data_IF_201279973460
#
_entry.id   IF_201279973460
#
_cell.length_a   1.000
_cell.length_b   1.000
_cell.length_c   1.000
_cell.angle_alpha   90.00
_cell.angle_beta   90.00
_cell.angle_gamma   90.00
#
_symmetry.space_group_name_H-M   'P 1'
#
loop_
_entity.id
_entity.type
_entity.pdbx_description
1 polymer ?
#
# COMPACT_ATOMS: atom_id res chain seq x y z
N UNK A 1 15.77 15.34 -0.25
CA UNK A 1 16.45 14.27 -0.85
C UNK A 1 16.50 13.05 0.24
N UNK A 2 15.31 12.46 -0.61
CA UNK A 2 15.65 10.68 0.14
C UNK A 2 16.20 10.10 -0.99
N UNK A 3 17.54 9.36 0.04
CA UNK A 3 18.42 8.92 -0.18
C UNK A 3 18.26 7.52 0.63
N UNK A 4 18.86 6.46 -0.55
CA UNK A 4 18.48 4.93 0.67
C UNK A 4 19.16 5.03 2.08
N UNK A 5 20.04 5.88 2.17
CA UNK A 5 20.42 5.99 3.51
C UNK A 5 18.54 6.56 4.50
N UNK A 6 17.66 7.35 3.68
CA UNK A 6 16.06 7.73 4.34
C UNK A 6 15.36 6.39 4.48
N UNK A 7 15.48 5.84 3.01
CA UNK A 7 14.65 3.99 3.42
C UNK A 7 15.44 3.09 4.51
N UNK A 8 16.82 3.04 4.16
CA UNK A 8 16.90 1.85 5.51
C UNK A 8 16.52 2.93 6.51
N UNK A 9 16.80 3.71 7.13
CA UNK A 9 16.48 4.46 8.54
C UNK A 9 15.26 4.08 8.66
N UNK A 10 14.00 4.49 7.48
CA UNK A 10 13.04 4.13 7.43
C UNK A 10 12.48 2.80 8.17
N UNK A 11 13.27 2.43 7.50
CA UNK A 11 12.75 0.02 7.80
C UNK A 11 13.19 0.29 8.70
N UNK A 12 14.44 0.94 9.53
CA UNK A 12 14.67 0.66 11.23
C UNK A 12 14.16 1.32 11.68
N UNK A 13 13.47 2.15 11.87
CA UNK A 13 12.43 3.08 12.79
C UNK A 13 11.56 1.87 12.81
N UNK A 14 10.73 1.52 11.70
CA UNK A 14 9.22 0.78 11.59
C UNK A 14 10.09 -0.46 12.60
N UNK A 15 11.10 -1.16 11.94
CA UNK A 15 11.46 -1.93 12.74
C UNK A 15 11.64 -1.85 14.35
N UNK A 16 12.17 -0.69 14.84
CA UNK A 16 12.26 -0.49 16.21
C UNK A 16 10.78 0.07 16.79
N UNK A 17 9.61 0.42 16.00
CA UNK A 17 8.59 0.52 16.29
C UNK A 17 7.77 -0.66 17.05
N UNK A 18 7.97 -1.66 16.07
CA UNK A 18 6.94 -2.73 15.89
C UNK A 18 7.77 -3.66 17.59
N UNK A 19 9.20 -3.51 17.69
CA UNK A 19 10.16 -4.19 18.73
C UNK A 19 9.70 -3.49 20.22
N UNK A 20 9.39 -2.54 20.33
CA UNK A 20 9.02 -1.46 21.38
C UNK A 20 7.41 -2.11 21.43
N UNK A 21 6.45 -2.44 20.68
CA UNK A 21 5.34 -2.54 20.99
C UNK A 21 5.39 -3.86 21.35
N UNK A 22 6.42 -5.07 20.77
CA UNK A 22 6.41 -6.30 21.45
C UNK A 22 7.10 -6.55 22.75
N UNK A 23 7.53 -5.69 22.79
CA UNK A 23 8.43 -5.24 24.36
C UNK A 23 7.17 -4.78 25.45
N UNK A 24 6.44 -3.58 24.97
CA UNK A 24 5.40 -3.43 25.91
C UNK A 24 4.40 -4.71 25.99
N UNK A 25 4.10 -5.14 24.84
CA UNK A 25 3.17 -6.50 24.75
C UNK A 25 3.55 -7.45 26.14
N UNK A 26 5.24 -7.79 26.19
CA UNK A 26 5.75 -8.53 26.61
C UNK A 26 5.47 -7.91 28.35
N UNK A 27 5.83 -6.77 28.58
CA UNK A 27 5.58 -6.35 29.83
C UNK A 27 3.97 -6.60 30.63
N UNK A 28 3.56 -6.13 29.76
CA UNK A 28 1.88 -6.04 30.43
C UNK A 28 1.32 -8.06 30.85
N UNK A 29 2.00 -8.56 29.88
CA UNK A 29 1.86 -10.48 30.31
C UNK A 29 3.04 -10.86 31.79
N UNK A 30 3.64 -9.79 32.12
CA UNK A 30 4.68 -9.63 33.17
C UNK A 30 3.83 -9.70 34.23
N UNK A 31 4.39 -10.75 35.28
CA UNK A 31 3.74 -10.82 36.47
C UNK A 31 4.39 -9.96 37.68
N UNK A 32 5.20 -8.77 37.21
CA UNK A 32 5.57 -7.59 37.86
C UNK A 32 5.09 -6.12 37.66
N UNK A 33 4.31 -6.76 36.81
CA UNK A 33 3.79 -5.34 36.09
C UNK A 33 2.50 -5.34 37.15
N UNK A 34 2.21 -3.67 37.51
CA UNK A 34 0.99 -2.75 38.00
C UNK A 34 0.67 -2.38 37.53
N UNK A 35 -0.74 -2.72 37.13
CA UNK A 35 -2.06 -2.03 36.47
C UNK A 35 -2.39 -0.46 37.58
N UNK A 36 -1.54 0.60 36.25
CA UNK A 36 -2.47 1.92 37.10
C UNK A 36 -3.90 2.19 36.46
N UNK A 37 -4.29 3.45 36.48
CA UNK A 37 -5.74 3.83 36.45
C UNK A 37 -5.65 4.07 34.48
N UNK A 38 -4.77 3.95 33.87
CA UNK A 38 -4.84 4.16 32.30
C UNK A 38 -4.46 2.76 31.62
N UNK A 39 -4.66 1.58 32.79
CA UNK A 39 -3.85 0.35 31.78
C UNK A 39 -4.47 -0.62 31.04
N UNK A 40 -6.45 -0.07 31.31
CA UNK A 40 -6.73 0.06 29.90
C UNK A 40 -6.86 0.88 28.31
N UNK A 41 -6.39 1.65 28.42
CA UNK A 41 -6.04 2.72 27.59
C UNK A 41 -4.49 1.83 26.82
N UNK A 42 -3.67 1.72 27.95
CA UNK A 42 -2.76 1.45 27.79
C UNK A 42 -2.49 0.25 26.99
N UNK A 43 -3.18 -0.96 27.60
CA UNK A 43 -3.28 -2.22 26.96
C UNK A 43 -3.70 -2.77 25.55
N UNK A 44 -4.77 -1.66 25.62
CA UNK A 44 -5.51 -1.16 24.06
C UNK A 44 -4.81 -1.06 22.94
N UNK A 45 -3.98 0.15 23.34
CA UNK A 45 -2.45 1.22 22.47
C UNK A 45 -2.05 -0.34 22.34
N UNK A 46 -1.56 -1.01 22.99
CA UNK A 46 -0.21 -1.57 23.05
C UNK A 46 -0.98 -3.24 21.99
N UNK A 47 -1.85 -3.50 22.19
CA UNK A 47 -2.73 -4.59 21.41
C UNK A 47 -3.06 -4.09 19.69
N UNK A 48 -3.46 -2.70 19.78
CA UNK A 48 -3.35 -2.55 18.49
C UNK A 48 -2.36 -2.00 18.27
N UNK A 49 -0.94 -1.64 18.52
CA UNK A 49 0.43 -1.86 17.60
C UNK A 49 0.84 -2.89 17.53
N UNK A 50 0.77 -3.91 18.25
CA UNK A 50 0.96 -5.27 17.71
C UNK A 50 0.10 -5.77 16.37
N UNK A 51 -1.58 -5.73 16.50
CA UNK A 51 -2.41 -6.03 15.71
C UNK A 51 -1.94 -5.57 14.36
N UNK A 52 -1.18 -4.22 13.84
CA UNK A 52 -1.72 -3.27 13.27
C UNK A 52 -0.24 -3.89 12.13
N UNK A 53 0.83 -4.32 13.12
CA UNK A 53 2.03 -4.73 12.19
C UNK A 53 1.78 -5.57 12.23
N UNK A 54 1.12 -7.19 12.38
CA UNK A 54 1.24 -7.95 12.73
C UNK A 54 0.30 -8.41 11.23
N UNK A 55 -0.59 -7.85 10.96
CA UNK A 55 -1.96 -7.37 10.13
C UNK A 55 -0.71 -7.18 8.70
N UNK A 56 -0.23 -6.24 8.96
CA UNK A 56 0.81 -5.26 7.63
C UNK A 56 1.75 -6.70 7.26
N UNK A 57 2.05 -7.06 8.20
CA UNK A 57 3.35 -8.18 7.99
C UNK A 57 2.25 -9.55 7.08
N UNK A 58 1.39 -9.72 7.78
CA UNK A 58 0.86 -11.11 6.87
C UNK A 58 -0.02 -10.41 5.67
N UNK A 59 0.12 -8.98 5.11
CA UNK A 59 -0.12 -9.25 3.88
C UNK A 59 1.00 -8.87 2.95
N UNK A 60 2.12 -9.01 3.51
CA UNK A 60 3.08 -8.70 2.50
C UNK A 60 3.35 -10.18 1.61
N UNK A 61 3.75 -10.41 0.48
CA UNK A 61 4.35 -11.09 -0.40
C UNK A 61 5.10 -11.94 0.25
N UNK A 62 5.40 -13.88 0.67
CA UNK A 62 6.59 -14.47 1.22
C UNK A 62 8.11 -14.12 0.72
N UNK A 63 7.95 -13.01 -0.65
CA UNK A 63 9.29 -12.36 -0.75
C UNK A 63 10.00 -11.40 -0.25
N UNK A 64 9.03 -10.63 0.28
CA UNK A 64 9.26 -9.33 1.22
C UNK A 64 9.34 -9.23 2.80
N UNK A 65 8.44 -10.35 3.10
CA UNK A 65 8.67 -11.10 4.56
C UNK A 65 10.28 -11.32 4.49
N UNK A 66 10.63 -12.31 3.80
CA UNK A 66 12.16 -12.65 3.58
C UNK A 66 13.49 -11.56 3.68
N UNK A 67 13.07 -10.65 2.91
CA UNK A 67 13.80 -9.60 3.00
C UNK A 67 13.90 -8.74 4.17
N UNK A 68 12.64 -8.50 4.89
CA UNK A 68 12.48 -7.90 5.95
C UNK A 68 12.61 -8.52 7.16
N UNK A 69 12.97 -10.39 7.19
CA UNK A 69 13.78 -11.15 7.66
C UNK A 69 15.67 -10.81 8.15
N UNK A 70 15.94 -10.74 7.21
CA UNK A 70 17.38 -10.10 7.10
C UNK A 70 17.15 -8.59 8.11
N UNK A 71 16.38 -7.78 8.22
CA UNK A 71 16.42 -6.39 8.92
C UNK A 71 15.72 -6.96 10.24
N UNK A 72 15.66 -8.26 11.01
CA UNK A 72 15.59 -8.41 12.11
C UNK A 72 14.02 -8.69 12.34
N UNK A 73 13.01 -8.84 11.28
CA UNK A 73 11.97 -9.61 11.71
C UNK A 73 11.73 -10.72 12.11
N UNK A 74 12.04 -11.42 13.36
CA UNK A 74 11.70 -12.65 13.36
C UNK A 74 10.24 -12.89 13.92
N UNK A 75 9.22 -13.36 12.79
CA UNK A 75 8.10 -14.19 13.04
C UNK A 75 7.88 -15.63 13.27
N UNK A 76 7.15 -16.11 14.37
CA UNK A 76 7.31 -17.30 14.39
C UNK A 76 7.04 -18.19 13.09
N UNK A 77 7.71 -19.36 12.92
CA UNK A 77 8.05 -19.58 11.42
C UNK A 77 6.91 -20.80 11.53
N UNK A 78 5.88 -21.15 12.29
CA UNK A 78 5.01 -22.32 12.22
C UNK A 78 3.68 -21.80 12.02
N UNK A 79 3.25 -20.57 11.96
CA UNK A 79 1.70 -20.15 11.71
C UNK A 79 2.15 -19.20 9.79
N UNK A 80 3.07 -18.90 9.62
CA UNK A 80 3.54 -18.29 8.07
C UNK A 80 3.69 -19.16 6.86
N UNK A 81 3.12 -20.50 7.18
CA UNK A 81 3.22 -21.64 5.99
C UNK A 81 2.04 -21.67 5.74
N UNK A 82 0.79 -21.67 6.38
CA UNK A 82 -0.52 -21.90 5.10
C UNK A 82 -1.26 -20.67 5.17
N UNK A 83 -1.05 -19.65 4.76
CA UNK A 83 -1.87 -18.82 4.40
C UNK A 83 -1.53 -17.74 2.92
N UNK A 84 -1.49 -18.70 1.77
CA UNK A 84 -1.87 -18.43 0.43
C UNK A 84 -3.62 -17.79 0.29
N UNK A 85 -4.25 -18.68 1.28
CA UNK A 85 -5.48 -17.54 1.33
C UNK A 85 -5.83 -17.38 2.73
N UNK A 86 -5.57 -15.99 2.81
CA UNK A 86 -6.20 -15.27 4.22
C UNK A 86 -7.16 -16.00 4.38
N UNK A 87 -7.54 -16.03 5.44
CA UNK A 87 -9.02 -16.72 6.26
C UNK A 87 -9.21 -14.51 6.47
N UNK A 88 -9.68 -13.96 5.55
CA UNK A 88 -10.74 -13.07 5.32
C UNK A 88 -11.89 -12.57 6.27
N UNK A 89 -12.52 -14.25 6.65
CA UNK A 89 -13.57 -13.79 7.83
C UNK A 89 -12.68 -13.63 9.01
N UNK A 90 -11.01 -14.35 9.39
CA UNK A 90 -10.88 -14.43 10.72
C UNK A 90 -10.05 -12.47 10.67
N UNK A 91 -9.47 -12.15 9.81
CA UNK A 91 -9.02 -10.77 9.62
C UNK A 91 -10.16 -9.79 9.93
N UNK A 92 -11.37 -9.61 9.23
CA UNK A 92 -13.05 -9.43 9.74
C UNK A 92 -13.03 -9.34 11.49
N UNK A 93 -12.72 -10.75 11.64
CA UNK A 93 -13.24 -11.07 12.82
C UNK A 93 -12.49 -10.16 14.01
N UNK A 94 -11.36 -9.57 13.64
CA UNK A 94 -10.06 -9.44 14.72
C UNK A 94 -10.58 -7.72 14.37
N UNK A 95 -11.05 -7.12 13.18
CA UNK A 95 -10.75 -5.83 12.85
C UNK A 95 -12.48 -5.18 13.83
N UNK A 96 -13.33 -6.28 13.39
CA UNK A 96 -14.94 -5.62 14.00
C UNK A 96 -15.06 -5.01 14.99
N UNK A 97 -14.30 -5.51 16.60
CA UNK A 97 -14.59 -4.89 17.93
C UNK A 97 -13.67 -3.08 17.59
N UNK A 98 -12.46 -3.09 16.51
CA UNK A 98 -11.89 -2.33 16.94
C UNK A 98 -12.34 -0.99 15.96
N UNK A 99 -13.45 -1.38 14.91
CA UNK A 99 -14.09 -0.28 14.20
C UNK A 99 -15.22 -0.21 15.51
N UNK A 100 -16.00 -0.79 16.24
CA UNK A 100 -17.11 -0.43 16.98
C UNK A 100 -16.09 0.84 17.78
N UNK A 101 -14.72 0.23 18.36
CA UNK A 101 -14.18 1.08 19.38
C UNK A 101 -13.67 2.75 18.72
N UNK A 102 -13.52 2.41 17.65
CA UNK A 102 -12.56 3.67 16.99
C UNK A 102 -13.23 4.22 15.42
N UNK A 103 -14.52 4.20 15.11
CA UNK A 103 -14.89 4.52 13.76
C UNK A 103 -14.18 4.84 13.01
N UNK A 104 -13.69 6.39 13.83
CA UNK A 104 -12.91 6.81 12.41
C UNK A 104 -11.41 6.47 12.79
N UNK A 105 -10.93 5.67 13.31
CA UNK A 105 -9.41 5.35 13.02
C UNK A 105 -9.13 4.48 11.59
N UNK A 106 -8.30 5.84 10.59
CA UNK A 106 -7.46 5.67 9.89
C UNK A 106 -7.08 3.94 9.30
N UNK A 107 -5.82 4.17 10.04
CA UNK A 107 -5.74 2.24 10.23
C UNK A 107 -6.79 1.20 10.32
N UNK A 108 -7.72 1.11 10.77
CA UNK A 108 -8.96 0.40 10.67
C UNK A 108 -9.61 0.27 9.47
N UNK A 109 -10.29 1.51 9.43
CA UNK A 109 -10.91 1.98 8.12
C UNK A 109 -10.28 1.74 6.54
N UNK A 110 -8.95 1.86 7.01
CA UNK A 110 -8.21 1.49 5.55
C UNK A 110 -7.94 -0.23 5.62
N UNK A 111 -8.31 -1.25 6.61
CA UNK A 111 -7.98 -2.46 6.80
C UNK A 111 -9.00 -3.23 6.36
N UNK A 112 -10.09 -2.29 6.65
CA UNK A 112 -11.93 -2.72 6.08
C UNK A 112 -11.80 -2.33 4.89
N UNK A 113 -11.39 -1.69 4.17
CA UNK A 113 -11.39 -1.55 2.87
C UNK A 113 -10.75 -2.79 1.49
N UNK A 114 -9.68 -3.13 2.63
CA UNK A 114 -8.94 -4.05 2.03
C UNK A 114 -9.32 -5.44 2.13
N UNK A 115 -9.92 -5.76 3.08
CA UNK A 115 -10.86 -7.21 3.46
C UNK A 115 -12.18 -6.90 2.27
N UNK A 116 -12.94 -5.76 1.83
CA UNK A 116 -13.86 -5.45 1.16
C UNK A 116 -13.22 -5.97 -0.42
N UNK A 117 -12.33 -5.14 -0.35
CA UNK A 117 -11.91 -5.41 -2.00
C UNK A 117 -10.90 -7.16 -2.21
N UNK A 118 -10.66 -8.00 -1.31
CA UNK A 118 -10.60 -9.13 -0.77
C UNK A 118 -11.59 -9.97 -1.11
N UNK A 119 -13.12 -9.60 -0.65
CA UNK A 119 -14.01 -9.94 -0.67
C UNK A 119 -14.80 -9.80 -2.25
N UNK A 120 -14.06 -8.80 -3.00
CA UNK A 120 -14.97 -8.90 -4.37
C UNK A 120 -16.06 -7.52 -4.02
N UNK A 121 -16.27 -7.10 -2.73
CA UNK A 121 -16.64 -5.88 -2.97
C UNK A 121 -16.58 -4.50 -2.98
N UNK A 122 -16.03 -3.90 -4.51
CA UNK A 122 -15.55 -2.90 -4.40
C UNK A 122 -16.26 -1.84 -4.53
N UNK A 123 -17.03 -1.80 -4.53
CA UNK A 123 -17.78 -0.39 -3.80
C UNK A 123 -17.95 -0.10 -2.22
N UNK A 124 -18.35 -1.01 -1.72
CA UNK A 124 -17.74 -0.84 -0.30
C UNK A 124 -16.33 -0.51 0.31
N UNK A 125 -15.16 -1.09 -0.60
CA UNK A 125 -14.28 -0.79 -0.54
C UNK A 125 -13.49 0.56 -0.72
N UNK A 126 -14.34 0.95 -1.74
CA UNK A 126 -14.27 2.65 -2.01
C UNK A 126 -14.59 4.01 -0.89
N UNK A 127 -15.78 3.55 -0.43
CA UNK A 127 -16.18 4.14 0.66
C UNK A 127 -15.57 4.31 1.63
N UNK A 128 -15.25 3.16 2.39
CA UNK A 128 -14.16 3.03 3.55
C UNK A 128 -12.56 3.54 3.06
N UNK A 129 -11.80 3.65 2.17
CA UNK A 129 -11.02 4.53 1.43
C UNK A 129 -11.15 6.13 1.51
N UNK A 130 -12.14 6.58 1.28
CA UNK A 130 -12.73 7.58 1.56
C UNK A 130 -13.44 8.03 2.55
N UNK A 131 -13.60 7.38 3.29
CA UNK A 131 -14.14 7.75 4.56
C UNK A 131 -12.80 7.65 5.40
N UNK A 132 -11.77 6.93 5.38
CA UNK A 132 -10.41 6.61 5.67
C UNK A 132 -9.04 8.27 5.48
N UNK A 133 -9.88 8.57 4.38
CA UNK A 133 -8.53 9.84 4.02
C UNK A 133 -9.50 11.08 4.55
N UNK A 134 -11.12 10.94 4.66
CA UNK A 134 -11.68 11.83 5.34
C UNK A 134 -11.34 11.87 7.12
N UNK A 135 -11.47 10.73 7.63
CA UNK A 135 -11.57 10.52 8.99
C UNK A 135 -9.54 11.34 9.57
N UNK A 136 -8.73 11.44 9.08
CA UNK A 136 -7.47 12.37 9.16
C UNK A 136 -7.19 13.02 8.27
N UNK A 137 -6.22 13.91 8.27
CA UNK A 137 -6.02 15.22 7.39
C UNK A 137 -4.52 15.59 7.30
N UNK A 138 -3.31 15.03 8.74
CA UNK A 138 -2.45 15.25 9.01
C UNK A 138 -1.41 14.80 8.21
N UNK A 139 -1.60 13.40 7.79
CA UNK A 139 -0.29 12.37 7.15
C UNK A 139 -1.06 12.14 5.78
N UNK A 140 -0.10 12.83 5.16
CA UNK A 140 -1.06 12.74 3.73
C UNK A 140 -0.46 11.30 2.93
N UNK A 141 0.93 11.12 3.77
CA UNK A 141 1.18 9.84 3.46
C UNK A 141 0.37 8.45 3.37
N UNK A 142 -0.54 8.25 4.23
CA UNK A 142 -1.45 7.53 4.59
C UNK A 142 -2.77 7.29 3.82
N UNK A 143 -2.72 8.92 3.35
CA UNK A 143 -3.79 9.00 2.18
C UNK A 143 -3.26 8.31 0.96
N UNK A 144 -2.02 8.63 0.75
CA UNK A 144 -1.18 7.67 -0.56
C UNK A 144 -1.63 6.90 -0.68
N UNK A 145 -1.26 5.61 0.52
CA UNK A 145 -1.85 4.34 0.58
C UNK A 145 -2.94 3.83 0.33
N UNK A 146 -4.40 4.98 0.63
CA UNK A 146 -5.68 5.14 -0.02
C UNK A 146 -5.72 5.29 -1.14
N UNK A 147 -5.08 6.28 -1.68
CA UNK A 147 -4.98 6.84 -3.42
C UNK A 147 -4.39 5.35 -4.24
N UNK A 148 -3.59 4.62 -3.48
CA UNK A 148 -3.19 3.53 -4.30
C UNK A 148 -4.10 2.23 -4.53
N UNK A 149 -4.96 2.06 -3.28
CA UNK A 149 -5.75 1.36 -3.23
C UNK A 149 -7.00 1.35 -4.30
N UNK A 150 -7.52 2.78 -4.06
CA UNK A 150 -8.60 3.87 -5.20
C UNK A 150 -8.29 3.50 -6.47
N UNK A 151 -7.11 3.63 -6.78
CA UNK A 151 -6.32 3.12 -8.10
C UNK A 151 -6.91 2.27 -8.77
N UNK A 152 -6.36 0.90 -7.66
CA UNK A 152 -6.86 -0.44 -8.17
C UNK A 152 -8.23 -0.71 -8.21
N UNK A 153 -8.80 -0.28 -7.09
CA UNK A 153 -10.64 -0.30 -7.21
C UNK A 153 -11.44 0.05 -8.23
N UNK A 154 -11.22 1.40 -8.63
CA UNK A 154 -10.98 1.98 -10.09
C UNK A 154 -11.19 1.17 -11.16
N UNK A 155 -9.66 0.57 -11.11
CA UNK A 155 -9.06 -0.27 -12.13
C UNK A 155 -10.09 -1.59 -12.59
N UNK A 156 -10.38 -2.13 -10.95
CA UNK A 156 -11.34 -3.09 -11.49
C UNK A 156 -12.81 -3.00 -11.88
N UNK A 157 -13.44 -1.41 -11.60
CA UNK A 157 -14.15 -1.14 -11.88
C UNK A 157 -14.28 -0.98 -13.65
N UNK A 158 -13.24 -0.96 -14.31
CA UNK A 158 -13.03 -0.04 -15.76
C UNK A 158 -13.49 0.99 -15.63
N UNK A 159 -13.38 2.25 -14.64
CA UNK A 159 -13.18 3.58 -14.08
C UNK A 159 -11.89 4.34 -15.12
N UNK A 160 -11.82 4.40 -16.15
CA UNK A 160 -10.17 4.50 -16.39
C UNK A 160 -9.85 6.05 -16.23
N UNK A 161 -10.87 7.01 -16.02
CA UNK A 161 -10.24 8.36 -15.81
C UNK A 161 -10.61 8.58 -14.12
N UNK A 162 -10.71 7.97 -13.12
CA UNK A 162 -10.53 7.97 -11.89
C UNK A 162 -9.13 7.54 -11.57
N UNK A 163 -9.09 6.16 -11.91
CA UNK A 163 -7.49 5.24 -11.85
C UNK A 163 -6.35 6.41 -12.55
N UNK A 164 -6.55 6.53 -13.35
CA UNK A 164 -5.81 7.89 -14.12
C UNK A 164 -5.70 8.93 -13.19
N UNK A 165 -6.97 9.44 -12.50
CA UNK A 165 -6.73 10.66 -11.31
C UNK A 165 -5.60 10.00 -10.45
N UNK A 166 -5.75 9.35 -10.10
CA UNK A 166 -5.07 8.79 -8.81
C UNK A 166 -3.64 8.56 -9.01
N UNK A 167 -3.38 7.45 -10.42
CA UNK A 167 -2.38 7.57 -10.57
C UNK A 167 -1.17 8.75 -11.11
N UNK A 168 -2.29 9.81 -11.07
CA UNK A 168 -1.46 10.86 -11.58
C UNK A 168 -1.00 11.53 -10.33
N UNK A 169 -2.09 11.51 -9.30
CA UNK A 169 -2.09 12.27 -7.96
C UNK A 169 -0.74 11.48 -7.18
N UNK A 170 -0.39 10.62 -7.15
CA UNK A 170 0.37 9.43 -6.93
C UNK A 170 1.72 10.14 -7.53
N UNK A 171 1.84 10.01 -8.92
CA UNK A 171 2.90 10.56 -9.52
C UNK A 171 3.71 12.25 -9.46
N UNK A 172 2.73 12.93 -9.10
CA UNK A 172 3.16 14.35 -8.79
C UNK A 172 3.18 14.41 -6.98
N UNK A 173 2.68 13.83 -6.11
CA UNK A 173 2.59 13.93 -4.77
C UNK A 173 4.02 12.79 -3.75
N UNK A 174 4.27 11.59 -5.12
CA UNK A 174 4.22 10.26 -3.96
C UNK A 174 6.30 9.97 -4.94
N UNK A 175 7.29 9.80 -4.13
CA UNK A 175 8.04 9.46 -3.87
C UNK A 175 8.72 8.23 -4.31
N UNK A 176 7.79 7.92 -3.73
CA UNK A 176 8.55 5.97 -3.51
C UNK A 176 8.53 5.41 -4.59
N UNK A 177 7.74 5.38 -5.91
CA UNK A 177 8.09 4.78 -7.37
C UNK A 177 7.78 5.52 -8.54
N UNK A 178 7.74 6.81 -8.74
CA UNK A 178 7.50 7.52 -9.72
C UNK A 178 7.72 6.60 -11.13
N UNK A 179 8.66 6.03 -11.49
CA UNK A 179 8.63 5.40 -12.68
C UNK A 179 7.31 4.04 -12.61
N UNK A 180 6.52 3.11 -11.27
CA UNK A 180 5.58 2.84 -11.74
C UNK A 180 4.55 4.05 -11.83
N UNK A 181 4.03 5.04 -11.05
CA UNK A 181 2.84 5.72 -11.13
C UNK A 181 3.03 5.87 -12.42
N UNK A 182 3.94 6.69 -13.33
CA UNK A 182 3.78 7.33 -14.56
C UNK A 182 3.72 6.25 -15.50
N UNK A 183 4.44 4.80 -15.37
CA UNK A 183 3.35 4.01 -16.35
C UNK A 183 2.00 3.42 -15.60
N UNK A 184 1.29 3.42 -14.88
CA UNK A 184 0.11 3.48 -14.53
C UNK A 184 -0.76 4.33 -14.80
N UNK A 185 0.07 5.58 -14.90
CA UNK A 185 -1.16 6.95 -15.48
C UNK A 185 -1.15 6.59 -17.20
N UNK A 186 0.15 6.21 -17.05
CA UNK A 186 0.55 5.98 -19.17
C UNK A 186 -0.92 4.88 -19.43
N UNK A 187 -0.16 3.88 -18.90
CA UNK A 187 -1.99 2.69 -19.03
C UNK A 187 -2.91 3.08 -19.00
N UNK A 188 -3.57 4.01 -18.30
CA UNK A 188 -4.81 4.16 -18.06
C UNK A 188 -5.43 4.84 -18.92
N UNK A 189 -4.24 6.16 -19.43
CA UNK A 189 -4.55 7.00 -20.34
C UNK A 189 -4.65 6.48 -21.82
N UNK A 190 -4.30 5.21 -22.11
CA UNK A 190 -4.53 4.62 -23.16
C UNK A 190 -5.34 3.77 -23.11
N UNK A 191 -6.16 3.62 -22.04
CA UNK A 191 -7.68 3.34 -22.31
C UNK A 191 -8.96 3.79 -22.68
N UNK A 192 -8.41 4.79 -22.50
CA UNK A 192 -9.79 6.45 -22.43
C UNK A 192 -10.01 6.11 -24.04
N UNK A 193 -11.07 6.22 -23.95
CA UNK A 193 -12.14 6.54 -25.95
C UNK A 193 -11.34 7.13 -26.97
N UNK A 194 -11.60 7.26 -28.12
CA UNK A 194 -11.27 7.84 -29.12
C UNK A 194 -12.08 9.25 -28.77
N UNK A 195 -13.32 9.58 -27.97
CA UNK A 195 -13.64 10.86 -28.25
C UNK A 195 -13.18 11.32 -26.52
N UNK A 196 -12.16 10.69 -25.63
CA UNK A 196 -12.21 11.13 -24.53
C UNK A 196 -10.81 12.21 -24.71
N UNK A 197 -10.88 13.77 -24.12
CA UNK A 197 -9.86 14.49 -23.92
C UNK A 197 -8.96 13.73 -22.81
N UNK A 198 -7.37 13.93 -23.52
CA UNK A 198 -6.19 13.84 -22.51
C UNK A 198 -6.55 14.94 -21.67
N UNK A 199 -6.44 14.71 -20.69
CA UNK A 199 -6.69 15.50 -19.19
C UNK A 199 -4.98 16.15 -19.06
N UNK A 200 -5.46 17.47 -18.84
CA UNK A 200 -3.59 18.11 -19.13
C UNK A 200 -2.75 18.06 -20.47
N UNK A 201 -3.20 17.88 -21.13
CA UNK A 201 -2.46 17.82 -22.33
C UNK A 201 -1.39 16.37 -22.67
N UNK A 202 -1.53 15.68 -21.32
CA UNK A 202 -0.99 14.28 -21.36
C UNK A 202 -0.93 14.08 -22.68
N UNK A 203 0.14 13.07 -22.87
CA UNK A 203 0.45 11.96 -24.18
C UNK A 203 0.35 10.59 -23.73
N UNK A 204 -0.13 9.68 -23.52
CA UNK A 204 0.41 7.98 -23.51
C UNK A 204 1.94 7.58 -23.99
N UNK A 205 2.03 7.72 -25.16
CA UNK A 205 3.25 7.36 -25.73
C UNK A 205 4.30 8.48 -25.26
N UNK A 206 4.24 8.95 -24.99
CA UNK A 206 5.54 10.44 -24.49
C UNK A 206 5.24 10.01 -23.15
N UNK A 207 4.53 9.38 -22.11
CA UNK A 207 4.45 9.12 -21.10
C UNK A 207 5.27 7.79 -20.97
N UNK A 208 4.70 7.08 -21.88
CA UNK A 208 5.84 5.33 -21.59
C UNK A 208 7.19 5.79 -21.86
N UNK A 209 7.74 6.58 -22.89
CA UNK A 209 8.66 6.67 -23.11
C UNK A 209 9.58 7.41 -22.18
N UNK A 210 9.36 8.31 -20.98
CA UNK A 210 10.17 8.86 -19.78
C UNK A 210 10.25 7.45 -18.66
N UNK A 211 9.59 6.35 -18.48
CA UNK A 211 9.51 5.64 -17.31
C UNK A 211 10.82 4.97 -17.40
N UNK A 212 11.44 4.59 -18.10
CA UNK A 212 12.84 4.52 -17.85
C UNK A 212 13.97 4.75 -17.69
N UNK A 213 13.70 6.65 -18.02
CA UNK A 213 14.73 7.33 -17.18
C UNK A 213 14.50 8.04 -15.62
N UNK A 214 13.10 7.58 -14.99
CA UNK A 214 12.26 7.58 -13.83
C UNK A 214 13.10 6.19 -12.53
N UNK A 215 13.52 5.54 -13.34
CA UNK A 215 14.25 4.40 -12.61
C UNK A 215 14.69 4.46 -11.49
N UNK A 216 14.19 4.07 -10.07
CA UNK A 216 15.04 4.17 -8.90
C UNK A 216 16.12 2.97 -9.09
N UNK A 217 16.92 2.97 -8.31
CA UNK A 217 17.99 2.19 -7.82
C UNK A 217 18.15 2.21 -6.25
N UNK A 218 17.92 0.85 -5.40
CA UNK A 218 18.17 1.03 -4.43
C UNK A 218 19.34 0.17 -3.94
N UNK A 219 20.13 0.30 -3.42
CA UNK A 219 21.22 -0.64 -2.71
C UNK A 219 21.60 -1.12 -4.33
N UNK A 220 21.80 -0.64 -5.47
CA UNK A 220 21.99 -0.61 -6.86
C UNK A 220 21.15 -1.70 -7.64
N UNK A 221 20.09 -2.25 -6.88
CA UNK A 221 18.87 -2.74 -7.66
C UNK A 221 17.78 -2.04 -7.64
N UNK A 222 17.12 -2.01 -8.69
CA UNK A 222 15.44 -1.57 -9.16
C UNK A 222 14.33 -2.21 -8.10
N UNK A 223 13.54 -1.51 -8.26
CA UNK A 223 12.57 -2.10 -7.37
C UNK A 223 11.55 -3.19 -8.63
N UNK A 224 11.46 -4.28 -8.28
CA UNK A 224 10.66 -4.99 -9.35
C UNK A 224 9.50 -4.70 -9.76
N UNK A 225 8.28 -3.95 -9.17
CA UNK A 225 7.68 -3.19 -9.93
C UNK A 225 8.23 -2.61 -11.10
N UNK A 226 9.09 -1.52 -10.70
CA UNK A 226 10.00 -0.57 -12.03
C UNK A 226 10.12 -1.25 -13.20
N UNK A 227 11.13 -2.66 -12.84
CA UNK A 227 11.52 -3.07 -14.02
C UNK A 227 10.24 -3.94 -14.64
N UNK A 228 9.76 -3.94 -14.06
CA UNK A 228 8.24 -4.63 -14.62
C UNK A 228 7.70 -3.43 -15.72
N UNK A 229 7.48 -2.19 -15.41
CA UNK A 229 6.70 -1.05 -16.20
C UNK A 229 7.67 -0.70 -16.84
N UNK A 230 9.48 -0.48 -16.67
CA UNK A 230 10.02 -0.25 -17.89
C UNK A 230 10.19 -1.25 -18.84
N UNK A 231 10.30 -2.47 -18.55
CA UNK A 231 10.09 -3.96 -19.77
C UNK A 231 9.10 -3.87 -20.60
N UNK A 232 7.60 -3.56 -19.77
CA UNK A 232 6.34 -3.22 -20.55
C UNK A 232 6.38 -1.56 -21.41
N UNK A 233 6.54 -0.50 -20.97
CA UNK A 233 7.13 0.48 -21.54
C UNK A 233 8.04 0.41 -22.59
N UNK A 234 9.11 -0.40 -22.99
CA UNK A 234 10.33 -0.37 -24.32
C UNK A 234 9.17 -0.14 -25.72
N UNK A 235 8.19 -1.05 -25.77
CA UNK A 235 7.06 -0.96 -26.89
C UNK A 235 6.82 0.54 -27.06
N UNK A 236 7.15 1.31 -26.80
CA UNK A 236 6.67 2.70 -26.96
C UNK A 236 7.92 3.20 -27.02
N UNK A 237 9.06 2.69 -27.10
CA UNK A 237 10.40 3.29 -27.58
C UNK A 237 10.60 3.62 -29.02
N UNK A 238 9.82 2.65 -30.29
CA UNK A 238 9.85 2.43 -31.59
C UNK A 238 9.12 4.04 -32.09
N UNK A 239 8.86 4.49 -33.04
CA UNK A 239 8.49 5.16 -34.14
C UNK A 239 7.12 4.98 -34.37
N UNK A 240 6.69 3.46 -34.44
CA UNK A 240 5.57 3.07 -34.61
C UNK A 240 5.30 1.63 -33.40
N UNK A 241 4.94 2.55 -32.38
CA UNK A 241 4.36 1.52 -31.11
C UNK A 241 3.57 0.74 -30.96
N UNK A 242 3.64 -0.40 -30.37
CA UNK A 242 2.71 -1.17 -30.48
C UNK A 242 2.01 -1.61 -28.63
N UNK A 243 0.65 -0.76 -29.37
CA UNK A 243 -0.09 -0.72 -27.80
C UNK A 243 0.15 -2.02 -26.64
N UNK A 244 -0.27 -1.40 -25.47
CA UNK A 244 -0.71 -2.36 -24.57
C UNK A 244 -2.35 -2.91 -24.86
N UNK A 245 -2.21 -4.45 -24.76
CA UNK A 245 -3.32 -5.34 -25.23
C UNK A 245 -4.12 -5.21 -24.19
N UNK A 246 -3.94 -5.32 -22.64
CA UNK A 246 -4.75 -4.75 -21.78
C UNK A 246 -4.45 -4.16 -20.62
N UNK A 247 -5.23 -3.88 -19.83
CA UNK A 247 -5.20 -2.51 -18.92
C UNK A 247 -3.94 -2.95 -17.94
N UNK A 248 -3.46 -1.99 -17.30
CA UNK A 248 -2.25 -2.19 -16.24
C UNK A 248 -1.87 -3.20 -15.68
N UNK A 249 -1.67 -4.83 -16.26
CA UNK A 249 -0.91 -5.73 -15.89
C UNK A 249 0.31 -6.34 -16.81
#
# INVERSE_FOLDING_TARGET
DENMVSFIKGGIKVRNSYQTYRELDSLIQSPHYVKGENHLHFEGGVKLGVGAFNLTLSMFPARILRLLEFVGFSGNKVKGKRTGKGNVEEAERLLKPYLARYPKGAIFLFFAGRIETLKGNIDAAVNRYEECCEAQQYWKQFHHMCYWELMWCFTYKRQWKMAFFYADLLSKENTWSKATYIYMKASYLSMFGPDDCSPFGDNEIELFRIVPSLKLKIAGKSLPTEKFAIRKARRYLSSNPVPLPVPPL
#
